data_IF_287508543682
#
_entry.id   IF_287508543682
#
_cell.length_a   1.000
_cell.length_b   1.000
_cell.length_c   1.000
_cell.angle_alpha   90.00
_cell.angle_beta   90.00
_cell.angle_gamma   90.00
#
_symmetry.space_group_name_H-M   'P 1'
#
loop_
_entity.id
_entity.type
_entity.pdbx_description
1 polymer ?
#
# COMPACT_ATOMS: atom_id res chain seq x y z
N UNK A 1 12.35 10.69 3.20
CA UNK A 1 11.48 9.35 3.15
C UNK A 1 11.62 8.16 3.02
N UNK A 2 10.86 6.92 3.76
CA UNK A 2 11.44 5.62 3.90
C UNK A 2 10.45 4.80 3.19
N UNK A 3 11.21 3.79 2.86
CA UNK A 3 10.63 3.03 1.52
C UNK A 3 10.02 1.65 2.22
N UNK A 4 9.36 1.11 2.75
CA UNK A 4 8.88 -0.29 3.09
C UNK A 4 7.99 -0.89 1.69
N UNK A 5 8.46 -2.51 2.44
CA UNK A 5 7.74 -3.49 1.12
C UNK A 5 6.67 -4.35 2.26
N UNK A 6 5.42 -3.91 1.61
CA UNK A 6 4.61 -5.25 2.43
C UNK A 6 3.93 -6.07 1.73
N UNK A 7 3.66 -7.43 1.90
CA UNK A 7 3.26 -8.60 1.51
C UNK A 7 1.68 -8.26 2.01
N UNK A 8 1.40 -7.89 0.63
CA UNK A 8 -0.47 -8.18 0.59
C UNK A 8 -1.19 -9.21 0.00
N UNK A 9 -2.17 -9.74 0.65
CA UNK A 9 -3.16 -10.55 0.49
C UNK A 9 -4.19 -10.33 -0.25
N UNK A 10 -5.15 -10.92 -1.19
CA UNK A 10 -6.26 -10.48 -1.77
C UNK A 10 -6.52 -9.37 -3.00
N UNK A 11 -5.27 -9.47 -3.70
CA UNK A 11 -4.65 -8.51 -4.77
C UNK A 11 -5.00 -9.68 -6.15
N UNK A 12 -5.34 -9.98 -6.95
CA UNK A 12 -5.63 -10.76 -8.02
C UNK A 12 -5.78 -9.78 -9.57
N UNK A 13 -6.35 -8.63 -9.31
CA UNK A 13 -6.71 -7.63 -10.50
C UNK A 13 -5.85 -6.58 -10.38
N UNK A 14 -5.91 -6.20 -11.71
CA UNK A 14 -5.11 -4.46 -12.12
C UNK A 14 -6.09 -3.48 -11.41
N UNK A 15 -6.95 -3.72 -10.83
CA UNK A 15 -8.15 -2.87 -10.37
C UNK A 15 -7.65 -2.45 -8.54
N UNK A 16 -7.10 -3.81 -7.97
CA UNK A 16 -6.51 -3.80 -7.13
C UNK A 16 -5.48 -2.90 -7.09
N UNK A 17 -4.63 -2.67 -7.84
CA UNK A 17 -3.58 -1.68 -8.02
C UNK A 17 -3.78 -0.26 -7.76
N UNK A 18 -4.76 -0.17 -8.69
CA UNK A 18 -5.50 1.02 -8.79
C UNK A 18 -5.60 1.69 -7.44
N UNK A 19 -6.50 0.69 -7.21
CA UNK A 19 -7.24 1.56 -5.50
C UNK A 19 -6.04 1.58 -4.48
N UNK A 20 -5.37 0.28 -4.50
CA UNK A 20 -3.97 0.80 -3.08
C UNK A 20 -3.32 2.15 -3.72
N UNK A 21 -2.79 2.58 -5.10
CA UNK A 21 -2.12 3.59 -5.14
C UNK A 21 -2.88 5.03 -5.05
N UNK A 22 -4.26 4.70 -5.83
CA UNK A 22 -5.19 5.98 -5.17
C UNK A 22 -5.11 6.67 -3.93
N UNK A 23 -5.60 4.94 -2.66
CA UNK A 23 -5.71 5.52 -1.02
C UNK A 23 -4.09 5.84 -0.54
N UNK A 24 -3.00 5.31 -1.34
CA UNK A 24 -1.41 5.80 -1.29
C UNK A 24 -1.63 6.94 -1.42
N UNK A 25 -2.02 7.68 -2.08
CA UNK A 25 -2.02 8.74 -2.85
C UNK A 25 -2.28 9.83 -1.91
N UNK A 26 -4.12 9.46 -1.98
CA UNK A 26 -4.80 10.52 -0.98
C UNK A 26 -4.21 10.58 0.66
N UNK A 27 -3.29 9.75 0.70
CA UNK A 27 -2.68 10.03 2.52
C UNK A 27 -1.17 10.36 2.25
N UNK A 28 -0.78 10.93 1.62
CA UNK A 28 0.24 11.72 1.07
C UNK A 28 1.78 10.86 0.59
N UNK A 29 1.34 9.57 0.54
CA UNK A 29 2.44 8.61 0.21
C UNK A 29 2.09 8.02 -1.41
N UNK A 30 3.45 6.93 -1.61
CA UNK A 30 3.77 6.83 -2.95
C UNK A 30 3.31 5.30 -2.90
N UNK A 31 2.64 4.17 -3.43
CA UNK A 31 2.72 2.94 -3.56
C UNK A 31 2.98 2.58 -4.78
N UNK A 32 4.18 1.54 -5.41
CA UNK A 32 4.07 0.92 -6.19
C UNK A 32 3.72 -0.91 -5.71
N UNK A 33 2.83 -1.39 -6.76
CA UNK A 33 2.22 -2.85 -6.13
C UNK A 33 2.79 -3.98 -7.55
N UNK A 34 3.43 -5.06 -7.02
CA UNK A 34 3.95 -5.91 -7.96
C UNK A 34 3.22 -7.40 -7.67
N UNK A 35 2.63 -7.66 -9.06
CA UNK A 35 1.37 -8.78 -8.74
C UNK A 35 1.83 -10.06 -8.60
N UNK A 36 2.75 -10.16 -9.06
CA UNK A 36 4.06 -11.90 -9.01
C UNK A 36 4.40 -11.75 -7.93
N UNK A 37 4.99 -10.99 -6.85
CA UNK A 37 5.37 -11.34 -5.20
C UNK A 37 3.91 -10.87 -4.48
N UNK A 38 2.97 -10.29 -5.21
CA UNK A 38 1.90 -9.92 -4.33
C UNK A 38 2.52 -8.78 -3.00
N UNK A 39 3.54 -8.23 -3.27
CA UNK A 39 3.74 -6.78 -2.48
C UNK A 39 3.69 -5.32 -2.72
N UNK A 40 3.80 -4.58 -2.26
CA UNK A 40 3.49 -3.29 -2.18
C UNK A 40 4.51 -2.12 -1.60
N UNK A 41 5.65 -1.91 -2.12
CA UNK A 41 6.30 -0.69 -2.10
C UNK A 41 5.64 0.40 -1.76
N UNK A 42 6.40 0.74 -0.67
CA UNK A 42 5.55 2.50 -0.42
C UNK A 42 6.62 3.11 0.10
N UNK A 43 6.50 4.61 -0.79
CA UNK A 43 7.23 5.53 -0.13
C UNK A 43 6.63 6.41 0.68
N UNK A 44 6.99 6.62 1.96
CA UNK A 44 6.19 8.17 2.67
C UNK A 44 7.03 8.51 3.56
N UNK A 45 6.70 9.81 3.94
CA UNK A 45 7.38 10.20 5.03
C UNK A 45 7.12 10.21 6.37
N UNK A 46 8.30 9.62 7.09
CA UNK A 46 7.68 8.94 8.52
C UNK A 46 7.50 9.69 9.65
N UNK A 47 7.69 11.22 9.15
CA UNK A 47 7.38 12.46 10.06
C UNK A 47 5.87 12.71 9.95
N UNK A 48 4.99 12.24 8.75
CA UNK A 48 3.66 12.65 8.73
C UNK A 48 3.16 11.41 8.54
N UNK A 49 3.06 10.22 8.12
CA UNK A 49 3.01 9.23 8.45
C UNK A 49 3.77 7.70 9.04
N UNK A 50 2.70 7.03 9.72
CA UNK A 50 3.33 5.80 10.25
C UNK A 50 3.22 4.34 9.69
N UNK A 51 3.96 3.17 9.41
CA UNK A 51 3.46 2.19 9.48
C UNK A 51 1.92 1.91 9.38
N UNK A 52 1.64 2.17 10.41
CA UNK A 52 -0.12 1.76 10.89
C UNK A 52 -0.91 2.33 10.36
N UNK A 53 -0.46 3.56 10.00
CA UNK A 53 -1.58 4.10 8.94
C UNK A 53 -1.69 3.56 7.73
N UNK A 54 -0.59 3.55 7.32
CA UNK A 54 -0.62 2.67 5.43
C UNK A 54 -0.91 1.06 5.88
N UNK A 55 -0.41 0.25 6.69
CA UNK A 55 -1.07 -0.26 6.67
C UNK A 55 -2.74 -0.37 6.78
N UNK A 56 -3.16 0.11 7.58
CA UNK A 56 -5.10 0.71 7.75
C UNK A 56 -5.31 0.89 6.60
N UNK A 57 -4.72 1.87 5.66
CA UNK A 57 -4.88 2.26 4.21
C UNK A 57 -5.28 1.11 3.12
N UNK A 58 -4.48 -0.11 3.62
CA UNK A 58 -4.41 -0.91 2.72
C UNK A 58 -5.84 -1.73 3.35
N UNK A 59 -5.84 -1.65 4.60
CA UNK A 59 -6.81 -2.61 5.21
C UNK A 59 -8.51 -2.50 4.60
N UNK A 60 -8.27 -0.57 4.76
CA UNK A 60 -9.60 0.25 4.50
C UNK A 60 -9.89 -0.39 2.89
N UNK A 61 -9.35 -1.00 2.28
CA UNK A 61 -9.48 -0.66 0.58
C UNK A 61 -10.26 -2.83 0.63
N UNK A 62 -10.04 -3.75 1.85
CA UNK A 62 -10.34 -4.83 1.45
C UNK A 62 -9.36 -5.82 1.31
N UNK A 63 -7.71 -5.31 1.66
CA UNK A 63 -6.83 -6.36 1.63
C UNK A 63 -6.34 -6.42 3.09
N UNK A 64 -4.75 -7.28 3.36
CA UNK A 64 -4.90 -8.00 4.28
C UNK A 64 -3.46 -7.86 3.59
N UNK A 65 -2.84 -7.32 4.72
CA UNK A 65 -1.54 -7.32 5.11
C UNK A 65 -0.76 -8.09 5.84
N UNK A 66 0.25 -8.79 5.22
CA UNK A 66 0.48 -10.19 6.30
C UNK A 66 2.14 -9.40 6.41
#
# INVERSE_FOLDING_TARGET
MKTIELNVQGMSCGHCVNSIEKAMSNVGAKAEVDLKSRSVTVYFDETKLTLEMIKETIEDQGYQVV
#
